data_IF_073951004811
#
_entry.id   IF_073951004811
#
_cell.length_a   1.000
_cell.length_b   1.000
_cell.length_c   1.000
_cell.angle_alpha   90.00
_cell.angle_beta   90.00
_cell.angle_gamma   90.00
#
_symmetry.space_group_name_H-M   'P 1'
#
loop_
_entity.id
_entity.type
_entity.pdbx_description
1 polymer ?
#
# COMPACT_ATOMS: atom_id res chain seq x y z
N UNK A 1 -62.11 44.27 47.80
CA UNK A 1 -62.19 42.91 47.34
C UNK A 1 -62.36 43.18 45.88
N UNK A 2 -61.74 42.98 45.10
CA UNK A 2 -61.46 42.44 43.98
C UNK A 2 -61.74 41.49 43.15
N UNK A 3 -62.07 41.30 42.58
CA UNK A 3 -62.49 39.42 42.33
C UNK A 3 -61.08 39.08 41.52
N UNK A 4 -61.07 38.14 42.10
CA UNK A 4 -60.05 37.04 40.51
C UNK A 4 -60.28 37.54 39.11
N UNK A 5 -59.84 38.09 38.55
CA UNK A 5 -59.73 38.05 37.34
C UNK A 5 -58.44 37.14 36.92
N UNK A 6 -58.74 35.67 36.50
CA UNK A 6 -58.36 35.01 35.74
C UNK A 6 -57.81 35.33 34.59
N UNK A 7 -57.35 36.95 34.17
CA UNK A 7 -57.43 37.22 32.62
C UNK A 7 -55.65 37.09 32.58
N UNK A 8 -55.38 36.48 31.57
CA UNK A 8 -53.74 35.70 31.46
C UNK A 8 -53.17 37.38 30.67
N UNK A 9 -52.21 37.11 31.49
CA UNK A 9 -51.12 38.19 31.36
C UNK A 9 -49.91 38.09 29.32
N UNK A 10 -50.84 37.56 28.41
CA UNK A 10 -50.17 37.92 26.95
C UNK A 10 -49.18 36.33 27.21
N UNK A 11 -48.61 36.45 25.83
CA UNK A 11 -47.70 35.59 25.53
C UNK A 11 -46.00 35.84 25.46
N UNK A 12 -45.07 35.43 25.53
CA UNK A 12 -43.43 35.91 25.83
C UNK A 12 -42.71 34.64 25.03
N UNK A 13 -41.88 35.16 23.39
CA UNK A 13 -40.86 34.15 23.33
C UNK A 13 -40.13 33.81 24.05
N UNK A 14 -40.36 32.45 24.51
CA UNK A 14 -39.14 32.16 25.69
C UNK A 14 -37.83 31.66 24.81
N UNK A 15 -37.45 31.42 23.37
CA UNK A 15 -36.29 31.56 22.72
C UNK A 15 -36.48 30.97 21.54
N UNK A 16 -35.59 31.03 20.67
CA UNK A 16 -34.95 30.57 19.49
C UNK A 16 -34.29 29.20 19.17
N UNK A 17 -34.75 28.00 19.01
CA UNK A 17 -34.06 27.16 19.13
C UNK A 17 -33.82 26.64 17.50
N UNK A 18 -32.41 25.94 17.48
CA UNK A 18 -32.06 25.41 16.14
C UNK A 18 -32.51 24.07 16.36
N UNK A 19 -33.34 23.81 14.86
CA UNK A 19 -33.79 21.65 14.99
C UNK A 19 -32.27 21.57 14.25
N UNK A 20 -31.81 20.18 15.27
CA UNK A 20 -30.95 19.43 14.62
C UNK A 20 -30.80 18.37 14.04
N UNK A 21 -32.41 18.21 13.46
CA UNK A 21 -32.47 16.70 12.42
C UNK A 21 -31.78 16.45 11.31
N UNK A 22 -31.20 15.33 11.17
CA UNK A 22 -30.98 15.56 9.79
C UNK A 22 -31.82 15.93 8.33
N UNK A 23 -31.67 16.38 7.11
CA UNK A 23 -32.17 16.51 6.30
C UNK A 23 -32.04 15.13 5.27
N UNK A 24 -32.57 15.42 4.49
CA UNK A 24 -32.08 14.18 2.81
C UNK A 24 -31.03 14.96 2.17
N UNK A 25 -29.91 13.58 2.03
CA UNK A 25 -28.82 13.89 1.71
C UNK A 25 -29.18 13.96 -0.09
N UNK A 26 -28.69 15.11 -0.95
CA UNK A 26 -28.66 14.55 -1.99
C UNK A 26 -26.90 14.53 -2.85
N UNK A 27 -26.88 13.81 -4.05
CA UNK A 27 -25.45 13.72 -4.63
C UNK A 27 -25.16 15.02 -5.45
N UNK A 28 -24.23 15.50 -5.36
CA UNK A 28 -24.07 16.79 -5.82
C UNK A 28 -22.50 16.27 -7.01
N UNK A 29 -22.26 14.96 -7.18
CA UNK A 29 -21.52 14.49 -8.38
C UNK A 29 -19.98 15.20 -7.79
N UNK A 30 -19.47 15.80 -6.76
CA UNK A 30 -18.62 16.62 -6.46
C UNK A 30 -17.29 16.02 -5.58
N UNK A 31 -16.09 15.70 -5.60
CA UNK A 31 -15.58 14.92 -4.80
C UNK A 31 -15.05 15.22 -3.34
N UNK A 32 -15.10 16.65 -3.34
CA UNK A 32 -14.94 17.57 -2.13
C UNK A 32 -16.00 17.99 -1.15
N UNK A 33 -17.00 17.33 -1.83
CA UNK A 33 -18.87 17.71 -1.26
C UNK A 33 -18.71 16.61 0.24
N UNK A 34 -19.40 16.91 0.91
CA UNK A 34 -19.38 15.97 2.43
C UNK A 34 -20.18 15.96 3.40
N UNK A 35 -21.30 14.93 3.31
CA UNK A 35 -22.68 15.22 4.37
C UNK A 35 -22.05 14.76 5.57
N UNK A 36 -22.75 15.52 6.71
CA UNK A 36 -22.34 14.42 8.16
C UNK A 36 -23.63 13.62 8.15
N UNK A 37 -24.21 12.70 8.51
CA UNK A 37 -25.02 12.01 8.60
C UNK A 37 -24.83 11.94 10.42
N UNK A 38 -26.38 11.86 11.16
CA UNK A 38 -26.19 12.14 12.77
C UNK A 38 -25.25 13.01 12.89
N UNK A 39 -25.27 13.07 14.60
CA UNK A 39 -24.32 14.27 15.57
C UNK A 39 -22.64 14.28 14.90
N UNK A 40 -23.36 15.51 14.78
CA UNK A 40 -21.17 16.39 14.34
C UNK A 40 -21.25 17.33 13.84
N UNK A 41 -20.41 18.22 13.52
CA UNK A 41 -19.58 19.37 12.63
C UNK A 41 -18.19 19.59 12.30
N UNK A 42 -18.35 19.97 11.30
CA UNK A 42 -16.62 19.83 10.72
C UNK A 42 -16.15 21.34 11.52
N UNK A 43 -14.98 21.29 11.86
CA UNK A 43 -14.01 21.98 12.54
C UNK A 43 -13.23 23.03 11.49
N UNK A 44 -13.76 24.34 11.95
CA UNK A 44 -13.47 25.30 10.78
C UNK A 44 -12.34 26.47 11.60
N UNK A 45 -11.30 26.71 11.07
CA UNK A 45 -10.46 28.26 11.42
C UNK A 45 -10.35 28.95 10.55
N UNK A 46 -10.64 30.63 10.89
CA UNK A 46 -10.28 31.45 10.05
C UNK A 46 -8.60 31.89 9.68
N UNK A 47 -8.37 32.65 9.26
CA UNK A 47 -6.97 33.51 8.85
C UNK A 47 -6.34 33.82 10.09
N UNK A 48 -6.94 34.13 11.62
CA UNK A 48 -6.30 34.46 12.53
C UNK A 48 -6.57 33.40 13.63
N UNK A 49 -6.84 32.22 13.14
CA UNK A 49 -6.49 31.04 14.07
C UNK A 49 -7.86 30.58 15.12
N UNK A 50 -8.96 31.93 15.06
CA UNK A 50 -10.81 31.33 15.61
C UNK A 50 -11.29 29.99 15.50
N UNK A 51 -11.82 29.62 16.04
CA UNK A 51 -12.29 28.40 16.02
C UNK A 51 -13.75 28.26 15.51
N UNK A 52 -14.45 27.61 14.42
CA UNK A 52 -15.62 27.67 13.92
C UNK A 52 -15.98 26.02 13.93
N UNK A 53 -17.81 26.05 14.06
CA UNK A 53 -18.25 24.94 13.44
C UNK A 53 -19.15 24.75 12.47
N UNK A 54 -19.53 23.81 11.73
CA UNK A 54 -20.52 24.02 10.18
C UNK A 54 -21.00 22.79 9.82
N UNK A 55 -21.99 22.44 9.66
CA UNK A 55 -22.47 21.38 8.67
C UNK A 55 -22.47 21.63 7.56
N UNK A 56 -21.95 22.80 6.75
CA UNK A 56 -22.26 22.94 5.59
C UNK A 56 -21.03 22.38 5.07
N UNK A 57 -21.03 20.83 4.44
CA UNK A 57 -19.53 20.63 3.70
C UNK A 57 -18.97 20.48 2.62
N UNK A 58 -19.61 21.56 1.77
CA UNK A 58 -19.02 22.31 0.64
C UNK A 58 -17.75 22.80 0.72
N UNK A 59 -16.63 21.87 0.22
CA UNK A 59 -15.39 22.49 0.27
C UNK A 59 -14.22 22.88 -0.73
N UNK A 60 -13.61 23.46 -1.09
CA UNK A 60 -12.39 23.68 -2.43
C UNK A 60 -11.22 23.86 -2.16
N UNK A 61 -10.14 23.56 -3.11
CA UNK A 61 -9.02 23.55 -2.43
C UNK A 61 -9.09 25.14 -2.92
N UNK A 62 -8.19 26.00 -2.07
CA UNK A 62 -7.42 27.07 -2.04
C UNK A 62 -6.32 26.86 -3.53
N UNK A 63 -5.22 28.41 -3.16
CA UNK A 63 -4.20 28.35 -4.44
C UNK A 63 -2.85 27.65 -3.00
N UNK A 64 -2.43 27.16 -1.69
CA UNK A 64 -2.27 26.73 -1.32
C UNK A 64 -2.41 25.29 -0.87
N UNK A 65 -3.16 24.72 -1.70
CA UNK A 65 -4.30 23.09 -1.42
C UNK A 65 -4.78 22.98 -0.40
N UNK A 66 -5.24 23.67 0.10
CA UNK A 66 -5.70 23.76 1.94
C UNK A 66 -7.34 23.21 1.13
N UNK A 67 -8.06 22.70 1.85
CA UNK A 67 -9.28 22.27 2.41
C UNK A 67 -9.68 23.62 2.92
N UNK A 68 -10.82 24.49 1.74
CA UNK A 68 -11.61 25.48 2.25
C UNK A 68 -13.42 25.30 1.83
N UNK A 69 -13.98 26.20 2.78
CA UNK A 69 -15.40 26.42 2.39
C UNK A 69 -15.46 27.82 2.04
N UNK A 70 -16.60 28.06 1.26
CA UNK A 70 -16.70 28.61 0.52
C UNK A 70 -16.20 30.28 0.69
N UNK A 71 -15.95 30.93 2.42
CA UNK A 71 -15.95 32.10 3.24
C UNK A 71 -14.53 31.58 2.83
N UNK A 72 -13.63 31.08 2.80
CA UNK A 72 -12.33 30.63 2.52
C UNK A 72 -11.66 30.23 4.27
N UNK A 73 -12.61 30.09 5.16
CA UNK A 73 -12.54 28.87 6.49
C UNK A 73 -11.46 27.55 6.10
N UNK A 74 -10.68 27.68 6.86
CA UNK A 74 -10.02 26.15 6.54
C UNK A 74 -10.25 25.07 7.43
N UNK A 75 -10.39 24.20 6.72
CA UNK A 75 -11.26 22.62 7.67
C UNK A 75 -9.76 21.93 7.76
N UNK A 76 -9.94 21.26 9.38
CA UNK A 76 -9.01 21.21 10.17
C UNK A 76 -9.11 19.45 10.48
N UNK A 77 -8.12 19.00 11.21
CA UNK A 77 -7.79 17.68 11.04
C UNK A 77 -6.78 16.91 11.16
N UNK A 78 -6.99 15.84 11.68
CA UNK A 78 -5.03 15.08 12.27
C UNK A 78 -3.99 14.81 11.27
N UNK A 79 -3.18 15.48 11.25
CA UNK A 79 -2.41 15.23 10.21
C UNK A 79 -1.61 13.74 10.11
N UNK A 80 -1.58 13.68 9.13
CA UNK A 80 0.00 12.81 8.24
C UNK A 80 1.49 12.68 8.57
N UNK A 81 2.04 11.85 9.07
CA UNK A 81 3.42 11.97 9.11
C UNK A 81 3.98 10.47 8.97
N UNK A 82 5.02 10.95 9.18
CA UNK A 82 6.04 9.82 8.66
C UNK A 82 6.02 8.80 7.22
N UNK A 83 6.73 7.65 7.13
CA UNK A 83 6.89 7.45 5.63
C UNK A 83 7.11 5.67 5.62
N UNK A 84 6.28 4.98 5.44
CA UNK A 84 4.84 5.59 4.55
C UNK A 84 3.78 6.58 5.89
N UNK A 85 3.28 7.41 5.28
CA UNK A 85 2.45 8.49 5.86
C UNK A 85 1.32 7.74 6.93
N UNK A 86 0.97 8.03 7.90
CA UNK A 86 0.35 7.38 9.27
C UNK A 86 -0.31 8.70 9.89
N UNK A 87 -1.31 8.33 10.09
CA UNK A 87 -2.84 9.67 11.13
C UNK A 87 -2.18 9.48 12.22
N UNK A 88 -1.83 10.52 12.71
CA UNK A 88 -1.51 11.02 14.12
C UNK A 88 -2.40 11.16 15.13
N UNK A 89 -3.48 9.92 15.52
CA UNK A 89 -4.51 10.37 16.38
C UNK A 89 -3.89 11.22 17.47
N UNK A 90 -5.06 12.09 18.42
CA UNK A 90 -4.49 12.79 19.14
C UNK A 90 -3.56 13.47 19.11
N UNK A 91 -3.11 13.52 17.91
CA UNK A 91 -2.25 15.20 17.42
C UNK A 91 -3.36 16.52 17.99
N UNK A 92 -2.61 17.76 17.82
CA UNK A 92 -3.65 18.93 17.27
C UNK A 92 -3.52 19.04 16.13
N UNK A 93 -5.40 19.59 15.80
CA UNK A 93 -5.93 19.47 14.30
C UNK A 93 -5.15 20.36 13.96
N UNK A 94 -5.11 20.77 12.57
CA UNK A 94 -3.99 21.34 12.16
C UNK A 94 -4.78 21.54 10.64
N UNK A 95 -4.36 22.58 9.89
CA UNK A 95 -5.06 22.93 8.61
C UNK A 95 -5.13 21.35 7.47
N UNK A 96 -6.14 21.07 6.89
CA UNK A 96 -5.81 20.01 6.17
C UNK A 96 -5.34 20.79 4.80
N UNK A 97 -4.59 20.00 4.15
CA UNK A 97 -3.52 20.44 2.87
C UNK A 97 -3.50 18.77 2.04
N UNK A 98 -4.09 19.02 0.73
CA UNK A 98 -3.71 17.81 -0.01
C UNK A 98 -2.61 18.54 -0.87
N UNK A 99 -1.00 17.94 -0.70
CA UNK A 99 -0.04 18.42 -1.63
C UNK A 99 -0.28 18.27 -2.78
N UNK A 100 0.61 18.77 -3.80
CA UNK A 100 0.40 17.96 -5.16
C UNK A 100 2.39 17.37 -5.34
N UNK A 101 2.75 17.09 -4.08
CA UNK A 101 4.14 16.61 -4.40
C UNK A 101 4.07 15.45 -4.89
N UNK A 102 5.78 15.03 -5.82
CA UNK A 102 5.81 13.64 -6.09
C UNK A 102 5.78 12.50 -4.88
N UNK A 103 5.41 11.67 -4.98
CA UNK A 103 5.57 10.62 -3.93
C UNK A 103 6.65 10.01 -4.08
N UNK A 104 7.48 9.85 -3.16
CA UNK A 104 8.92 9.61 -3.39
C UNK A 104 8.56 7.47 -3.78
N UNK A 105 9.67 7.28 -4.50
CA UNK A 105 9.61 5.64 -4.77
C UNK A 105 9.83 4.90 -3.42
N UNK A 106 9.52 3.63 -3.33
CA UNK A 106 9.72 2.69 -2.15
C UNK A 106 9.93 1.77 -2.32
N UNK A 107 11.61 1.08 -1.91
CA UNK A 107 12.44 0.61 -2.31
C UNK A 107 11.75 -0.77 -1.71
N UNK A 108 11.58 -1.90 -2.67
CA UNK A 108 11.54 -3.15 -2.17
C UNK A 108 12.34 -3.76 -0.87
N UNK A 109 11.65 -4.19 0.47
CA UNK A 109 11.96 -4.84 1.14
C UNK A 109 11.92 -6.23 1.17
N UNK A 110 10.48 -6.69 1.26
CA UNK A 110 10.02 -8.27 0.64
C UNK A 110 9.00 -8.27 -0.95
N UNK A 111 9.42 -9.65 -1.18
CA UNK A 111 9.05 -10.01 -2.36
C UNK A 111 8.57 -11.56 -1.79
N UNK A 112 7.50 -12.32 -2.50
CA UNK A 112 6.68 -13.37 -2.71
C UNK A 112 6.92 -14.58 -3.87
N UNK A 113 7.48 -15.06 -4.12
CA UNK A 113 6.85 -16.57 -5.00
C UNK A 113 6.51 -17.78 -4.50
N UNK A 114 5.48 -17.72 -4.96
CA UNK A 114 4.70 -19.18 -4.78
C UNK A 114 5.05 -19.96 -5.70
N UNK A 115 5.76 -21.00 -5.85
CA UNK A 115 5.76 -22.50 -7.07
C UNK A 115 4.93 -23.51 -6.69
N UNK A 116 5.07 -24.29 -7.69
CA UNK A 116 4.50 -25.99 -7.44
C UNK A 116 5.92 -26.72 -8.53
N UNK A 117 6.24 -27.19 -7.80
CA UNK A 117 7.15 -28.05 -8.36
C UNK A 117 7.17 -29.42 -8.87
N UNK A 118 7.83 -29.99 -9.66
CA UNK A 118 6.85 -31.72 -10.33
C UNK A 118 8.07 -32.16 -9.73
N UNK A 119 7.74 -33.43 -9.24
CA UNK A 119 8.63 -34.24 -8.29
C UNK A 119 8.78 -35.11 -9.33
N UNK A 120 8.45 -35.26 -10.37
CA UNK A 120 8.97 -36.33 -10.78
C UNK A 120 10.17 -35.66 -12.19
N UNK A 121 10.47 -34.49 -12.36
CA UNK A 121 11.45 -33.41 -13.10
C UNK A 121 12.89 -34.39 -12.46
N UNK A 122 13.86 -35.27 -14.10
CA UNK A 122 14.89 -35.21 -13.62
C UNK A 122 16.18 -34.67 -13.44
N UNK A 123 17.28 -34.60 -12.65
CA UNK A 123 18.15 -33.98 -12.43
C UNK A 123 18.96 -32.79 -13.82
N UNK A 124 19.10 -31.86 -13.96
CA UNK A 124 19.96 -31.04 -14.98
C UNK A 124 20.90 -31.81 -15.36
N UNK A 125 21.61 -32.25 -16.89
CA UNK A 125 22.04 -32.67 -17.53
C UNK A 125 23.98 -32.52 -17.42
N UNK A 126 23.30 -30.38 -16.97
CA UNK A 126 24.72 -30.10 -16.80
C UNK A 126 25.00 -29.19 -15.19
N UNK A 127 26.10 -29.55 -14.89
CA UNK A 127 26.50 -29.24 -13.74
C UNK A 127 28.13 -28.58 -13.60
N UNK A 128 28.49 -27.81 -12.94
CA UNK A 128 27.82 -26.90 -12.10
C UNK A 128 26.36 -25.73 -13.00
N UNK A 129 25.64 -25.24 -12.09
CA UNK A 129 24.49 -24.30 -12.73
C UNK A 129 25.29 -23.47 -13.15
N UNK A 130 24.46 -22.34 -14.59
CA UNK A 130 24.86 -21.63 -15.80
C UNK A 130 23.64 -20.98 -15.44
N UNK A 131 23.42 -19.53 -15.24
CA UNK A 131 22.30 -19.00 -15.89
C UNK A 131 22.24 -19.02 -17.52
N UNK A 132 23.33 -19.16 -18.26
CA UNK A 132 23.37 -19.03 -19.31
C UNK A 132 22.76 -20.01 -20.00
N UNK A 133 22.82 -21.19 -19.65
CA UNK A 133 22.84 -22.84 -19.95
C UNK A 133 21.33 -23.31 -19.38
N UNK A 134 20.26 -23.32 -20.47
CA UNK A 134 18.61 -23.97 -20.26
C UNK A 134 18.64 -25.42 -19.87
N UNK A 135 19.89 -25.90 -19.87
CA UNK A 135 19.96 -27.02 -19.38
C UNK A 135 20.59 -27.43 -18.24
N UNK A 136 20.62 -26.56 -17.58
CA UNK A 136 21.57 -26.28 -16.04
C UNK A 136 20.37 -26.30 -14.92
N UNK A 137 18.97 -25.69 -15.21
CA UNK A 137 18.15 -25.69 -14.20
C UNK A 137 16.73 -26.23 -14.83
N UNK A 138 15.91 -26.67 -13.85
CA UNK A 138 14.73 -26.85 -14.15
C UNK A 138 13.39 -26.42 -14.43
N UNK A 139 13.77 -24.87 -13.82
CA UNK A 139 12.20 -23.90 -14.28
C UNK A 139 13.06 -22.46 -13.55
N UNK A 140 12.63 -21.62 -14.67
CA UNK A 140 13.35 -20.14 -14.50
C UNK A 140 11.83 -19.46 -14.42
N UNK A 141 12.01 -18.59 -13.52
CA UNK A 141 10.89 -17.50 -12.60
C UNK A 141 11.37 -15.71 -12.80
N UNK A 142 10.57 -14.78 -12.46
CA UNK A 142 10.78 -13.73 -12.56
C UNK A 142 10.18 -13.00 -11.41
N UNK A 143 10.88 -12.04 -10.94
CA UNK A 143 10.06 -11.01 -10.01
C UNK A 143 10.38 -9.74 -10.36
N UNK A 144 9.94 -8.92 -10.67
CA UNK A 144 10.38 -7.21 -10.74
C UNK A 144 10.35 -6.77 -9.27
N UNK A 145 11.42 -5.79 -8.83
CA UNK A 145 11.79 -5.98 -7.66
C UNK A 145 11.99 -3.81 -7.93
N UNK A 146 12.13 -3.26 -6.98
CA UNK A 146 12.43 -1.89 -7.36
C UNK A 146 13.41 -1.09 -5.73
N UNK A 147 14.10 -0.34 -6.92
CA UNK A 147 15.35 0.34 -6.11
C UNK A 147 14.62 1.39 -5.28
N UNK A 148 15.68 2.35 -4.63
CA UNK A 148 15.27 3.72 -3.92
C UNK A 148 14.63 4.89 -4.86
N UNK A 149 15.05 4.93 -5.85
CA UNK A 149 14.92 5.82 -6.84
C UNK A 149 13.29 5.25 -7.94
N UNK A 150 13.07 4.20 -7.91
CA UNK A 150 12.04 3.47 -8.44
C UNK A 150 12.13 2.62 -9.41
N UNK A 151 13.39 2.34 -9.94
CA UNK A 151 14.05 1.97 -10.98
C UNK A 151 13.66 0.25 -11.05
N UNK A 152 13.00 -0.15 -11.88
CA UNK A 152 12.59 -1.73 -12.16
C UNK A 152 13.89 -2.21 -11.94
N UNK A 153 13.86 -3.32 -11.36
CA UNK A 153 14.99 -4.70 -11.42
C UNK A 153 14.20 -6.04 -11.73
N UNK A 154 14.47 -6.81 -12.46
CA UNK A 154 14.22 -7.83 -13.02
C UNK A 154 14.61 -9.37 -12.57
N UNK A 155 14.45 -9.62 -11.24
CA UNK A 155 15.03 -10.94 -10.71
C UNK A 155 14.91 -12.12 -11.15
N UNK A 156 15.96 -12.85 -12.31
CA UNK A 156 15.28 -14.27 -12.14
C UNK A 156 15.42 -15.04 -11.28
N UNK A 157 14.98 -15.91 -11.22
CA UNK A 157 14.96 -16.53 -10.03
C UNK A 157 14.80 -18.58 -10.60
N UNK A 158 16.15 -19.07 -10.82
CA UNK A 158 16.24 -20.49 -11.32
C UNK A 158 16.19 -21.20 -9.93
N UNK A 159 15.30 -22.29 -10.84
CA UNK A 159 15.12 -23.77 -9.60
C UNK A 159 15.99 -24.88 -9.85
N UNK A 160 17.07 -25.36 -9.14
CA UNK A 160 17.87 -26.38 -9.74
C UNK A 160 17.59 -27.91 -8.82
N UNK A 161 16.67 -28.91 -8.81
CA UNK A 161 16.21 -30.09 -8.34
C UNK A 161 18.36 -30.83 -8.29
N UNK A 162 18.29 -30.81 -6.72
CA UNK A 162 19.77 -31.76 -6.41
C UNK A 162 19.54 -33.40 -5.99
N UNK A 163 18.35 -33.25 -5.49
CA UNK A 163 18.26 -34.29 -5.33
C UNK A 163 16.15 -34.93 -5.09
N UNK A 164 16.01 -36.08 -4.60
CA UNK A 164 14.54 -35.90 -3.98
C UNK A 164 14.35 -34.97 -2.89
N UNK A 165 12.88 -34.13 -3.21
CA UNK A 165 12.54 -32.95 -2.25
C UNK A 165 13.27 -31.91 -1.62
N UNK A 166 14.46 -32.09 -2.86
CA UNK A 166 15.69 -31.34 -2.53
C UNK A 166 16.13 -30.05 -3.87
N UNK A 167 15.22 -28.91 -3.93
CA UNK A 167 15.72 -27.95 -4.81
C UNK A 167 16.77 -26.55 -4.47
N UNK A 168 17.85 -26.42 -5.19
CA UNK A 168 18.91 -25.70 -4.88
C UNK A 168 17.93 -23.81 -5.67
N UNK A 169 17.95 -23.18 -4.67
CA UNK A 169 17.05 -21.66 -5.92
C UNK A 169 18.21 -20.82 -6.20
N UNK A 170 18.63 -20.07 -7.49
CA UNK A 170 20.09 -18.91 -7.32
C UNK A 170 18.78 -17.88 -8.05
N UNK A 171 19.51 -17.02 -7.59
CA UNK A 171 18.53 -15.71 -7.91
C UNK A 171 19.94 -15.17 -8.92
N UNK A 172 19.24 -13.87 -9.73
CA UNK A 172 20.31 -12.89 -10.51
C UNK A 172 19.77 -11.79 -11.08
N UNK A 173 20.09 -10.69 -10.36
CA UNK A 173 19.16 -9.37 -11.56
C UNK A 173 19.24 -9.72 -12.77
N UNK A 174 18.33 -9.43 -13.67
CA UNK A 174 18.52 -9.70 -15.37
C UNK A 174 18.72 -8.01 -15.85
N UNK A 175 18.24 -7.10 -15.32
CA UNK A 175 17.91 -5.82 -15.14
C UNK A 175 20.13 -4.95 -15.48
N UNK A 176 21.10 -5.78 -14.30
CA UNK A 176 22.21 -5.59 -14.48
C UNK A 176 23.01 -6.16 -15.56
N UNK A 177 23.64 -5.76 -16.83
CA UNK A 177 24.86 -6.60 -17.73
C UNK A 177 25.77 -7.19 -16.27
N UNK A 178 26.02 -6.68 -15.44
CA UNK A 178 27.05 -7.60 -14.95
C UNK A 178 26.88 -8.19 -13.27
N UNK A 179 25.68 -8.71 -13.06
CA UNK A 179 25.10 -9.68 -12.33
C UNK A 179 25.13 -10.41 -12.65
N UNK A 180 25.59 -11.80 -11.55
CA UNK A 180 26.16 -13.03 -11.72
C UNK A 180 25.06 -13.64 -10.49
N UNK A 181 24.53 -14.80 -11.00
CA UNK A 181 23.74 -15.48 -10.21
C UNK A 181 24.19 -15.89 -9.19
N UNK A 182 23.40 -16.00 -7.77
CA UNK A 182 23.84 -16.35 -6.78
C UNK A 182 23.32 -17.07 -6.11
N UNK A 183 23.56 -18.20 -5.25
CA UNK A 183 22.36 -18.90 -4.32
C UNK A 183 21.54 -18.12 -3.16
N UNK A 184 20.53 -18.20 -3.26
CA UNK A 184 19.64 -17.63 -2.40
C UNK A 184 18.93 -18.69 -1.32
N UNK A 185 18.91 -19.75 -1.16
CA UNK A 185 18.30 -20.68 -0.38
C UNK A 185 18.14 -22.28 -1.07
N UNK A 186 17.54 -23.35 -0.22
CA UNK A 186 17.44 -24.85 -0.64
C UNK A 186 16.08 -24.74 0.13
N UNK A 187 15.36 -25.26 -1.18
CA UNK A 187 13.76 -25.71 -0.94
C UNK A 187 13.90 -27.27 -0.52
N UNK A 188 13.79 -27.49 0.73
CA UNK A 188 13.26 -28.55 1.65
C UNK A 188 11.55 -29.27 1.44
N UNK A 189 11.80 -30.09 0.80
CA UNK A 189 9.89 -30.71 1.11
C UNK A 189 9.96 -32.06 1.95
N UNK A 190 8.93 -32.17 2.49
CA UNK A 190 8.57 -33.59 2.85
C UNK A 190 8.24 -34.87 1.97
N UNK A 191 7.28 -35.82 2.36
CA UNK A 191 7.07 -36.65 1.44
C UNK A 191 5.57 -36.53 1.40
N UNK A 192 4.88 -35.40 1.24
CA UNK A 192 3.28 -34.82 1.36
C UNK A 192 3.37 -33.90 0.48
N UNK A 193 4.88 -33.53 -0.10
CA UNK A 193 4.91 -32.13 -0.82
C UNK A 193 4.80 -30.99 -0.50
N UNK A 194 5.14 -30.66 1.38
CA UNK A 194 4.50 -29.22 1.88
C UNK A 194 6.64 -29.21 2.16
N UNK A 195 6.33 -27.75 1.53
CA UNK A 195 7.62 -27.20 2.18
C UNK A 195 7.87 -27.25 3.42
N UNK A 196 9.09 -27.40 3.82
CA UNK A 196 9.47 -27.89 5.63
C UNK A 196 11.02 -26.65 5.42
N UNK A 197 11.68 -26.35 4.36
CA UNK A 197 12.75 -25.29 4.97
C UNK A 197 13.25 -25.02 3.58
N UNK A 198 13.78 -23.52 3.84
CA UNK A 198 14.07 -23.02 2.24
C UNK A 198 13.02 -21.76 2.44
N UNK A 199 11.94 -21.86 3.22
CA UNK A 199 10.63 -20.77 2.52
C UNK A 199 11.18 -19.63 2.88
N UNK A 200 12.11 -18.81 3.01
CA UNK A 200 12.90 -17.16 2.83
C UNK A 200 14.37 -17.43 2.62
N UNK A 201 14.37 -16.95 1.34
CA UNK A 201 15.71 -16.47 0.74
C UNK A 201 16.04 -15.00 1.38
N UNK A 202 16.82 -14.46 2.44
CA UNK A 202 16.98 -13.25 2.94
C UNK A 202 18.26 -12.41 2.25
N UNK A 203 18.32 -11.35 2.01
CA UNK A 203 19.39 -10.47 1.93
C UNK A 203 19.59 -10.70 0.59
N UNK A 204 18.73 -10.87 -0.50
CA UNK A 204 18.59 -10.94 -2.25
C UNK A 204 18.78 -9.13 -2.28
N UNK A 205 19.66 -9.11 -2.88
CA UNK A 205 20.27 -7.73 -3.51
C UNK A 205 20.50 -8.00 -4.93
N UNK A 206 20.03 -6.69 -5.52
CA UNK A 206 19.91 -5.64 -6.76
C UNK A 206 21.17 -5.69 -7.21
N UNK A 207 21.73 -5.40 -8.77
CA UNK A 207 22.59 -4.47 -9.07
C UNK A 207 22.37 -3.12 -8.71
N UNK A 208 23.53 -2.20 -8.91
CA UNK A 208 23.29 -0.61 -8.62
C UNK A 208 23.30 -0.09 -10.43
N UNK A 209 22.22 0.22 -10.37
CA UNK A 209 22.21 1.01 -11.90
C UNK A 209 21.83 2.34 -11.75
N UNK A 210 21.99 3.12 -12.82
CA UNK A 210 22.07 4.39 -12.68
C UNK A 210 22.23 5.52 -11.79
N UNK A 211 23.25 4.52 -10.94
CA UNK A 211 23.80 5.36 -9.45
C UNK A 211 22.95 5.52 -8.42
N UNK A 212 21.84 4.63 -8.54
CA UNK A 212 21.36 4.40 -7.48
C UNK A 212 21.28 3.49 -6.64
N UNK A 213 21.44 3.40 -5.44
CA UNK A 213 21.50 1.95 -3.95
C UNK A 213 21.11 0.87 -4.65
N UNK A 214 21.65 -0.25 -4.54
CA UNK A 214 20.61 -1.43 -4.29
C UNK A 214 19.71 -1.74 -3.51
N UNK A 215 18.74 -2.45 -3.79
CA UNK A 215 18.14 -2.78 -3.25
C UNK A 215 18.02 -4.21 -2.40
N UNK A 216 18.03 -4.34 -1.01
CA UNK A 216 18.16 -5.36 -0.67
C UNK A 216 16.43 -5.58 0.06
N UNK A 217 15.96 -6.97 0.03
CA UNK A 217 15.34 -7.58 -0.20
C UNK A 217 15.01 -9.04 0.79
N UNK A 218 13.79 -9.72 0.90
CA UNK A 218 14.07 -10.62 1.48
C UNK A 218 13.15 -11.42 0.70
N UNK A 219 12.76 -12.66 -0.37
CA UNK A 219 12.12 -13.59 -0.88
C UNK A 219 11.50 -14.99 -0.21
N UNK A 220 10.47 -14.38 -0.44
CA UNK A 220 9.38 -15.91 0.50
C UNK A 220 9.32 -16.81 -0.24
N UNK A 221 8.87 -17.72 -0.39
CA UNK A 221 8.47 -19.70 -1.14
C UNK A 221 7.38 -19.53 -0.02
N UNK A 222 7.05 -19.23 0.65
CA UNK A 222 5.82 -19.76 1.42
C UNK A 222 4.68 -20.61 0.58
N UNK A 223 3.97 -21.62 0.91
CA UNK A 223 3.02 -22.12 0.52
C UNK A 223 3.21 -22.97 -1.05
N UNK A 224 4.73 -22.55 -1.49
CA UNK A 224 4.94 -23.56 -2.39
C UNK A 224 4.90 -25.03 -1.71
N UNK A 225 4.74 -25.88 -3.28
CA UNK A 225 4.58 -27.21 -2.75
C UNK A 225 5.38 -28.04 -3.97
N UNK A 226 5.28 -29.30 -3.90
CA UNK A 226 6.16 -30.39 -4.58
C UNK A 226 5.16 -31.61 -4.78
N UNK A 227 4.25 -31.60 -6.10
CA UNK A 227 3.62 -32.49 -6.29
C UNK A 227 4.17 -33.14 -7.85
N UNK A 228 3.62 -34.50 -8.27
CA UNK A 228 3.75 -35.13 -9.58
C UNK A 228 2.76 -34.40 -10.84
N UNK A 229 2.07 -33.15 -10.87
CA UNK A 229 1.94 -32.25 -11.26
C UNK A 229 2.18 -32.18 -13.06
N UNK A 230 3.52 -33.09 -13.52
CA UNK A 230 3.69 -33.04 -14.78
C UNK A 230 4.28 -31.59 -15.10
N UNK A 231 4.20 -30.31 -14.94
CA UNK A 231 5.54 -29.21 -14.92
C UNK A 231 5.49 -28.40 -14.23
N UNK A 232 6.57 -28.23 -13.94
CA UNK A 232 6.38 -26.85 -12.67
C UNK A 232 5.60 -25.37 -13.16
N UNK A 233 5.28 -25.16 -12.15
CA UNK A 233 4.36 -24.03 -12.52
C UNK A 233 4.60 -22.62 -11.20
N UNK A 234 4.40 -21.49 -12.11
CA UNK A 234 4.54 -20.24 -10.73
C UNK A 234 3.19 -19.93 -10.61
N UNK A 235 2.37 -20.30 -9.04
CA UNK A 235 1.29 -19.85 -9.04
C UNK A 235 0.87 -18.45 -8.71
N UNK A 236 1.63 -17.77 -8.09
CA UNK A 236 1.46 -16.31 -7.53
C UNK A 236 3.11 -15.60 -7.38
N UNK A 237 3.37 -14.34 -7.71
CA UNK A 237 4.21 -13.62 -6.91
C UNK A 237 3.73 -12.16 -6.97
N UNK A 238 4.84 -12.09 -5.77
CA UNK A 238 3.50 -10.65 -5.23
C UNK A 238 4.70 -9.31 -4.39
N UNK A 239 5.06 -8.45 -4.78
CA UNK A 239 5.57 -7.31 -3.87
C UNK A 239 4.99 -6.16 -2.98
N UNK A 240 5.76 -5.66 -2.40
CA UNK A 240 4.55 -4.36 -1.60
C UNK A 240 4.90 -3.00 -2.65
N UNK A 241 4.88 -2.84 -3.74
CA UNK A 241 4.75 -1.88 -4.64
C UNK A 241 4.50 -0.06 -4.45
N UNK A 242 5.68 0.38 -4.59
CA UNK A 242 4.83 2.00 -5.05
C UNK A 242 6.07 2.68 -5.96
N UNK A 243 5.97 3.01 -7.38
CA UNK A 243 6.09 3.47 -8.19
C UNK A 243 5.85 5.30 -7.95
N UNK A 244 7.12 5.95 -8.18
CA UNK A 244 7.07 7.55 -8.14
C UNK A 244 5.24 7.70 -9.03
N UNK A 245 4.87 8.63 -8.51
CA UNK A 245 3.41 8.77 -8.80
C UNK A 245 3.22 10.39 -8.77
N UNK A 246 2.77 11.09 -9.82
CA UNK A 246 2.58 12.60 -9.65
C UNK A 246 0.42 11.45 -8.84
N UNK A 247 -0.06 12.66 -7.94
CA UNK A 247 -1.21 12.15 -7.40
C UNK A 247 -2.55 12.72 -8.11
N UNK A 248 -2.82 11.53 -9.02
CA UNK A 248 -4.19 11.19 -9.83
C UNK A 248 -5.23 10.58 -9.16
N UNK A 249 -6.14 11.22 -8.74
CA UNK A 249 -6.82 11.18 -8.19
C UNK A 249 -7.38 9.83 -6.91
N UNK A 250 -8.09 10.27 -5.83
CA UNK A 250 -7.74 9.28 -4.42
C UNK A 250 -9.37 8.81 -5.02
N UNK A 251 -8.95 7.48 -5.70
CA UNK A 251 -9.54 6.66 -6.15
C UNK A 251 -10.20 5.57 -4.80
N UNK A 252 -10.72 5.76 -4.08
CA UNK A 252 -11.13 4.64 -3.08
C UNK A 252 -11.14 3.33 -4.17
N UNK A 253 -9.79 2.26 -3.27
CA UNK A 253 -9.98 1.19 -3.73
C UNK A 253 -9.40 0.27 -2.48
#
# INVERSE_FOLDING_TARGET
MFAGSKVGLGVKVAGITQDFTDGTTTNTGRGLDVAISQNGFFRLVDSNGSVFYSRNGQFKLDENRNLVNMQGLQLTGYPATGTPPTIQQGANPTNISIPNTLMAAKTTTTASMQINLNSSDPLPTVTPFSASNADSYNKKGSVTVFDSQGNAHDMSVYFVKTGDNNWQVYTQDSSDPNSIAKTATTLEFNANGTLVDGAMANNIATGAINGAEPATFSLSFLNSMQQNTGANNIVATTQKRLQTGRSGELSNQ
#
